data_IF_934512809997
#
_entry.id   IF_934512809997
#
_cell.length_a   1.000
_cell.length_b   1.000
_cell.length_c   1.000
_cell.angle_alpha   90.00
_cell.angle_beta   90.00
_cell.angle_gamma   90.00
#
_symmetry.space_group_name_H-M   'P 1'
#
loop_
_entity.id
_entity.type
_entity.pdbx_description
1 polymer ?
#
# COMPACT_ATOMS: atom_id res chain seq x y z
N UNK A 1 -2.15 -26.75 -3.76
CA UNK A 1 -1.53 -25.72 -4.42
C UNK A 1 -0.05 -25.96 -3.98
N UNK A 2 0.95 -26.21 -2.70
CA UNK A 2 1.90 -25.89 -1.98
C UNK A 2 3.00 -27.23 -2.75
N UNK A 3 2.70 -28.58 -2.77
CA UNK A 3 3.17 -29.76 -3.63
C UNK A 3 3.29 -29.23 -4.86
N UNK A 4 2.56 -28.60 -5.93
CA UNK A 4 2.43 -28.13 -7.22
C UNK A 4 3.60 -27.30 -7.10
N UNK A 5 3.45 -26.42 -6.65
CA UNK A 5 4.86 -24.70 -6.53
C UNK A 5 5.72 -25.47 -6.45
N UNK A 6 5.92 -26.07 -5.27
CA UNK A 6 7.42 -26.77 -5.31
C UNK A 6 7.83 -27.62 -5.92
N UNK A 7 7.03 -28.46 -6.55
CA UNK A 7 7.53 -29.33 -7.75
C UNK A 7 8.08 -28.37 -9.06
N UNK A 8 7.52 -27.01 -9.36
CA UNK A 8 7.75 -26.56 -10.13
C UNK A 8 8.81 -25.22 -9.42
N UNK A 9 9.17 -25.50 -8.69
CA UNK A 9 10.53 -24.58 -7.95
C UNK A 9 11.43 -25.54 -8.06
N UNK A 10 11.34 -27.02 -7.63
CA UNK A 10 12.56 -27.85 -7.85
C UNK A 10 12.77 -28.20 -9.44
N UNK A 11 12.08 -28.06 -10.22
CA UNK A 11 12.07 -28.19 -11.22
C UNK A 11 13.28 -27.39 -11.95
N UNK A 12 13.20 -25.90 -11.73
CA UNK A 12 13.55 -24.60 -12.47
C UNK A 12 14.93 -24.70 -12.10
N UNK A 13 15.75 -24.28 -12.75
CA UNK A 13 16.99 -23.93 -13.22
C UNK A 13 17.37 -22.40 -12.18
N UNK A 14 16.49 -21.39 -12.18
CA UNK A 14 16.51 -20.24 -11.53
C UNK A 14 15.04 -19.89 -11.27
N UNK A 15 15.02 -18.96 -9.44
CA UNK A 15 13.80 -18.56 -9.37
C UNK A 15 13.89 -17.14 -8.73
N UNK A 16 13.22 -16.46 -9.77
CA UNK A 16 13.05 -14.82 -9.17
C UNK A 16 12.25 -14.74 -8.81
N UNK A 17 12.59 -13.72 -7.21
CA UNK A 17 11.54 -13.68 -6.33
C UNK A 17 11.77 -12.35 -6.14
N UNK A 18 10.37 -11.27 -6.12
CA UNK A 18 9.91 -9.93 -6.14
C UNK A 18 10.58 -9.02 -4.93
N UNK A 19 11.02 -9.97 -4.07
CA UNK A 19 11.52 -9.58 -2.59
C UNK A 19 12.58 -10.91 -1.72
N UNK A 20 13.40 -10.30 -1.08
CA UNK A 20 14.29 -10.85 0.19
C UNK A 20 12.55 -11.79 1.16
N UNK A 21 11.53 -10.97 1.04
CA UNK A 21 10.73 -11.79 1.95
C UNK A 21 10.01 -13.00 1.23
N UNK A 22 9.65 -12.34 0.14
CA UNK A 22 9.53 -13.79 -0.95
C UNK A 22 10.68 -15.10 -0.85
N UNK A 23 11.76 -14.19 -1.12
CA UNK A 23 12.57 -15.28 -1.59
C UNK A 23 13.44 -16.39 -0.58
N UNK A 24 12.98 -15.70 0.76
CA UNK A 24 12.98 -16.37 2.06
C UNK A 24 11.39 -17.26 2.47
N UNK A 25 10.71 -16.98 1.90
CA UNK A 25 9.51 -18.30 1.97
C UNK A 25 9.87 -19.16 1.54
N UNK A 26 10.43 -19.12 -0.12
CA UNK A 26 10.71 -20.58 -0.96
C UNK A 26 12.11 -20.96 -0.58
N UNK A 27 13.11 -20.39 0.43
CA UNK A 27 14.35 -21.15 0.64
C UNK A 27 13.88 -22.17 1.92
N UNK A 28 12.86 -20.81 2.79
CA UNK A 28 12.73 -21.53 4.21
C UNK A 28 11.19 -22.69 4.50
N UNK A 29 10.36 -22.14 3.70
CA UNK A 29 9.12 -23.04 3.68
C UNK A 29 9.04 -24.02 2.37
N UNK A 30 9.29 -23.69 1.03
CA UNK A 30 9.76 -24.60 0.60
C UNK A 30 10.58 -25.45 0.22
N UNK A 31 11.92 -25.08 0.74
CA UNK A 31 13.39 -25.83 0.98
C UNK A 31 13.81 -25.84 -0.01
N UNK A 32 13.85 -25.00 -0.94
CA UNK A 32 14.16 -24.70 -1.78
C UNK A 32 15.94 -24.39 -1.65
N UNK A 33 16.85 -24.64 -2.61
CA UNK A 33 18.05 -24.11 -2.88
C UNK A 33 18.50 -22.85 -2.26
N UNK A 34 18.89 -21.96 -1.81
CA UNK A 34 19.33 -20.93 -1.78
C UNK A 34 20.04 -20.14 -2.78
N UNK A 35 20.86 -20.95 -3.57
CA UNK A 35 21.92 -21.06 -4.66
C UNK A 35 20.49 -20.44 -6.05
N UNK A 36 20.13 -21.20 -6.32
CA UNK A 36 18.62 -21.20 -7.29
C UNK A 36 17.90 -19.85 -7.40
N UNK A 37 17.91 -19.32 -5.74
CA UNK A 37 16.91 -18.20 -5.72
C UNK A 37 17.17 -16.92 -5.46
N UNK A 38 16.87 -15.70 -6.47
CA UNK A 38 17.60 -14.62 -6.45
C UNK A 38 16.20 -13.57 -6.20
N UNK A 39 16.51 -12.53 -5.43
CA UNK A 39 15.71 -11.58 -5.34
C UNK A 39 15.82 -10.36 -6.27
N UNK A 40 14.60 -10.30 -7.15
CA UNK A 40 14.94 -9.11 -7.98
C UNK A 40 13.70 -8.58 -7.31
N UNK A 41 13.57 -6.85 -7.18
CA UNK A 41 12.71 -6.11 -6.75
C UNK A 41 11.88 -5.48 -8.46
N UNK A 42 10.85 -5.35 -7.97
CA UNK A 42 9.89 -4.54 -8.91
C UNK A 42 10.30 -2.93 -8.92
N UNK A 43 10.36 -2.70 -10.05
CA UNK A 43 10.32 -1.33 -10.23
C UNK A 43 9.20 -0.36 -11.12
N UNK A 44 8.52 0.45 -10.87
CA UNK A 44 7.49 1.42 -12.30
C UNK A 44 7.96 2.38 -12.41
N UNK A 45 7.32 2.51 -14.22
CA UNK A 45 7.87 3.10 -15.23
C UNK A 45 7.37 4.24 -15.22
N UNK A 46 8.04 4.78 -15.12
CA UNK A 46 8.06 6.50 -14.43
C UNK A 46 7.67 7.72 -15.27
N UNK A 47 7.68 7.68 -17.01
CA UNK A 47 6.86 8.35 -17.51
C UNK A 47 5.33 8.57 -17.66
N UNK A 48 4.41 6.95 -17.44
CA UNK A 48 3.49 6.85 -17.07
C UNK A 48 2.82 8.12 -15.82
N UNK A 49 3.51 8.19 -14.70
CA UNK A 49 3.02 8.63 -13.63
C UNK A 49 3.32 10.41 -13.60
N UNK A 50 2.99 11.37 -14.40
CA UNK A 50 3.19 12.25 -14.53
C UNK A 50 1.85 13.03 -13.69
N UNK A 51 2.70 13.73 -12.52
CA UNK A 51 1.58 14.42 -11.12
C UNK A 51 0.80 15.29 -12.08
N UNK A 52 -0.32 14.85 -11.95
CA UNK A 52 -2.00 15.14 -12.27
C UNK A 52 -2.56 16.44 -11.28
N UNK A 53 -2.54 17.92 -11.92
CA UNK A 53 -3.19 18.82 -11.13
C UNK A 53 -4.91 18.84 -10.87
N UNK A 54 -5.49 18.30 -9.69
CA UNK A 54 -6.99 18.14 -9.92
C UNK A 54 -7.31 19.20 -9.08
N UNK A 55 -8.45 20.23 -9.44
CA UNK A 55 -9.33 20.90 -8.73
C UNK A 55 -10.02 20.11 -7.44
N UNK A 56 -9.66 19.99 -6.27
CA UNK A 56 -10.98 19.38 -5.29
C UNK A 56 -11.51 20.10 -4.83
N UNK A 57 -13.29 19.41 -4.97
CA UNK A 57 -14.22 20.15 -4.49
C UNK A 57 -14.78 19.73 -2.86
N UNK A 58 -13.58 19.43 -2.10
CA UNK A 58 -14.05 19.54 -0.86
C UNK A 58 -12.58 19.74 -0.18
N UNK A 59 -12.87 20.62 1.23
CA UNK A 59 -11.59 20.91 1.67
C UNK A 59 -11.08 19.74 2.96
N UNK A 60 -11.84 18.48 3.18
CA UNK A 60 -11.50 17.45 3.82
C UNK A 60 -10.02 17.04 3.27
N UNK A 61 -9.35 16.62 4.05
CA UNK A 61 -8.12 15.63 3.99
C UNK A 61 -8.28 14.11 3.60
N UNK A 62 -7.85 13.62 2.51
CA UNK A 62 -8.07 12.30 1.96
C UNK A 62 -7.03 11.26 1.90
N UNK A 63 -7.52 9.98 2.52
CA UNK A 63 -6.51 8.96 3.34
C UNK A 63 -6.89 7.53 2.57
N UNK A 64 -6.13 7.46 1.94
CA UNK A 64 -6.66 6.46 0.41
C UNK A 64 -6.00 5.02 0.46
N UNK A 65 -6.80 3.69 0.42
CA UNK A 65 -6.65 2.23 0.43
C UNK A 65 -6.90 2.18 -1.01
N UNK A 66 -5.95 1.52 -2.18
CA UNK A 66 -5.32 1.06 -3.08
C UNK A 66 -5.67 -0.34 -3.16
N UNK A 67 -6.33 -1.37 -3.56
CA UNK A 67 -6.09 -3.00 -3.67
C UNK A 67 -7.01 -3.84 -3.64
N UNK A 68 -6.64 -4.75 -3.81
CA UNK A 68 -8.46 -5.91 -4.13
C UNK A 68 -8.75 -6.03 -2.48
N UNK A 69 -10.34 -5.95 -2.13
CA UNK A 69 -10.80 -5.91 -0.89
C UNK A 69 -10.56 -7.78 -0.51
N UNK A 70 -9.18 -7.86 -0.08
CA UNK A 70 -9.12 -9.37 0.56
C UNK A 70 -8.65 -9.44 1.85
N UNK A 71 -8.87 -10.18 2.56
CA UNK A 71 -8.10 -10.45 3.43
C UNK A 71 -6.30 -10.63 3.51
N UNK A 72 -5.96 -10.45 2.33
CA UNK A 72 -4.57 -10.34 2.06
C UNK A 72 -4.21 -8.81 1.97
N UNK A 73 -4.73 -8.24 1.68
CA UNK A 73 -4.44 -6.52 1.78
C UNK A 73 -4.97 -6.27 2.83
N UNK A 74 -5.71 -6.51 4.01
CA UNK A 74 -6.29 -6.20 5.27
C UNK A 74 -7.08 -4.61 5.48
N UNK A 75 -8.03 -4.90 4.66
CA UNK A 75 -9.53 -3.88 4.35
C UNK A 75 -9.42 -3.72 5.91
N UNK A 76 -9.86 -4.64 6.57
CA UNK A 76 -10.00 -4.48 8.28
C UNK A 76 -9.58 -3.62 9.00
N UNK A 77 -8.14 -3.74 9.24
CA UNK A 77 -7.13 -2.88 9.53
C UNK A 77 -7.30 -1.39 8.92
N UNK A 78 -7.50 -1.25 7.91
CA UNK A 78 -7.47 0.31 7.22
C UNK A 78 -8.82 1.03 7.65
N UNK A 79 -10.09 0.31 8.12
CA UNK A 79 -11.11 0.64 8.58
C UNK A 79 -11.01 0.90 10.20
N UNK A 80 -10.70 0.02 10.99
CA UNK A 80 -10.54 0.51 12.92
C UNK A 80 -9.33 1.40 12.66
N UNK A 81 -8.28 1.93 11.63
CA UNK A 81 -7.12 2.82 11.83
C UNK A 81 -7.97 4.49 11.60
N UNK A 82 -9.12 3.96 10.65
CA UNK A 82 -9.80 5.04 10.39
C UNK A 82 -10.87 5.58 11.41
N UNK A 83 -11.59 4.64 11.78
CA UNK A 83 -12.14 4.86 13.01
C UNK A 83 -11.52 5.77 13.91
N UNK A 84 -10.48 5.18 14.54
CA UNK A 84 -9.11 5.72 15.76
C UNK A 84 -9.13 7.26 15.47
N UNK A 85 -8.48 7.66 14.05
CA UNK A 85 -8.41 8.69 13.63
C UNK A 85 -9.72 9.80 13.57
N UNK A 86 -11.18 9.47 13.10
CA UNK A 86 -11.91 9.84 13.49
C UNK A 86 -12.05 10.48 14.73
N UNK A 87 -11.99 10.10 15.38
CA UNK A 87 -12.44 10.32 17.13
C UNK A 87 -11.60 11.33 17.46
N UNK A 88 -10.74 11.86 16.79
CA UNK A 88 -9.31 12.93 16.53
C UNK A 88 -9.49 14.11 15.79
N UNK A 89 -9.67 13.91 14.54
CA UNK A 89 -9.78 14.83 13.41
C UNK A 89 -11.33 14.22 12.71
N UNK A 90 -12.17 15.59 12.60
CA UNK A 90 -13.48 15.26 11.64
C UNK A 90 -13.12 15.84 10.45
N UNK A 91 -12.31 16.59 9.72
CA UNK A 91 -12.02 16.90 8.44
C UNK A 91 -11.08 15.95 7.95
N UNK A 92 -11.70 14.55 7.50
CA UNK A 92 -10.83 13.67 7.00
C UNK A 92 -11.66 12.84 6.41
N UNK A 93 -11.71 12.16 5.15
CA UNK A 93 -12.44 10.78 4.53
C UNK A 93 -11.63 10.37 4.20
N UNK A 94 -11.64 8.93 4.14
CA UNK A 94 -11.01 7.81 3.91
C UNK A 94 -11.92 7.38 2.45
N UNK A 95 -11.02 6.98 1.51
CA UNK A 95 -11.32 6.38 0.53
C UNK A 95 -10.57 4.60 0.29
N UNK A 96 -11.58 4.12 0.12
CA UNK A 96 -11.36 2.44 -0.51
C UNK A 96 -11.55 1.80 -1.70
N UNK A 97 -10.66 1.86 -2.69
CA UNK A 97 -10.44 1.65 -3.84
C UNK A 97 -9.94 0.12 -4.03
N UNK A 98 -10.93 -0.28 -5.06
CA UNK A 98 -11.02 -1.75 -5.18
C UNK A 98 -11.97 -2.64 -5.24
N UNK A 99 -12.20 -3.48 -5.35
CA UNK A 99 -12.64 -4.98 -5.14
C UNK A 99 -12.55 -6.50 -4.65
N UNK A 100 -13.63 -7.27 -4.08
CA UNK A 100 -12.72 -8.19 -3.77
C UNK A 100 -14.03 -9.08 -2.51
N UNK A 101 -13.57 -9.73 -1.88
CA UNK A 101 -14.67 -11.08 -1.40
C UNK A 101 -15.43 -10.11 0.02
N UNK A 102 -14.39 -9.24 0.61
CA UNK A 102 -14.67 -8.16 2.12
C UNK A 102 -15.02 -7.04 1.20
N UNK A 103 -15.75 -7.01 0.09
CA UNK A 103 -15.83 -5.61 -0.41
C UNK A 103 -17.19 -5.49 1.11
N UNK A 104 -18.57 -6.26 0.89
CA UNK A 104 -19.60 -6.22 1.70
C UNK A 104 -19.52 -6.27 2.86
N UNK A 105 -18.63 -7.06 3.38
CA UNK A 105 -18.12 -7.03 4.68
C UNK A 105 -17.80 -5.80 5.29
N UNK A 106 -16.88 -4.69 4.91
CA UNK A 106 -16.43 -3.49 4.85
C UNK A 106 -16.89 -2.65 4.91
N UNK A 107 -18.11 -2.53 4.11
CA UNK A 107 -19.50 -1.67 4.13
C UNK A 107 -20.24 -1.50 5.62
N UNK A 108 -19.80 -3.35 5.53
CA UNK A 108 -21.19 -3.53 7.04
C UNK A 108 -20.55 -3.05 8.21
N UNK A 109 -18.85 -3.19 8.65
CA UNK A 109 -18.16 -2.42 9.09
C UNK A 109 -17.94 -1.36 9.49
N UNK A 110 -18.11 -0.35 8.16
CA UNK A 110 -18.34 0.93 8.38
C UNK A 110 -19.41 1.71 8.82
N UNK A 111 -20.45 1.45 8.29
CA UNK A 111 -22.02 1.44 9.10
C UNK A 111 -21.97 1.13 10.64
N UNK A 112 -21.52 -0.10 10.85
CA UNK A 112 -21.91 -0.59 12.11
C UNK A 112 -20.87 0.16 13.39
N UNK A 113 -19.67 0.95 12.79
CA UNK A 113 -18.85 1.90 13.29
C UNK A 113 -19.45 3.57 13.03
N UNK A 114 -19.97 3.68 12.35
CA UNK A 114 -21.15 4.99 12.19
C UNK A 114 -20.27 6.22 11.63
N UNK A 115 -19.44 5.52 10.87
CA UNK A 115 -18.36 6.44 9.84
C UNK A 115 -18.83 6.43 8.38
N UNK A 116 -19.73 6.01 8.26
CA UNK A 116 -20.15 5.69 6.52
C UNK A 116 -20.22 7.19 5.87
N UNK A 117 -20.61 8.43 6.48
CA UNK A 117 -20.55 9.38 5.94
C UNK A 117 -19.18 10.22 5.44
N UNK A 118 -17.88 9.63 6.07
CA UNK A 118 -16.41 9.41 6.09
C UNK A 118 -15.75 8.51 5.31
N UNK A 119 -16.59 7.59 4.57
CA UNK A 119 -16.05 6.61 3.90
C UNK A 119 -16.81 6.44 2.69
N UNK A 120 -15.98 6.00 1.52
CA UNK A 120 -16.15 6.47 0.30
C UNK A 120 -15.58 4.80 -0.46
N UNK A 121 -16.44 3.93 -1.24
CA UNK A 121 -15.86 2.76 -2.03
C UNK A 121 -16.16 3.36 -3.34
N UNK A 122 -15.18 3.29 -4.06
CA UNK A 122 -14.99 3.67 -5.46
C UNK A 122 -15.55 2.18 -6.22
N UNK A 123 -15.23 1.11 -6.17
CA UNK A 123 -15.18 -0.08 -6.85
C UNK A 123 -13.68 -0.27 -7.66
N UNK A 124 -13.59 -0.67 -8.10
CA UNK A 124 -12.42 -1.21 -9.32
C UNK A 124 -12.00 -0.12 -10.17
N UNK A 125 -11.07 0.75 -9.38
CA UNK A 125 -10.17 1.66 -10.43
C UNK A 125 -9.22 0.86 -11.84
N UNK A 126 -8.67 2.28 -12.83
CA UNK A 126 -8.31 1.76 -13.79
C UNK A 126 -7.29 3.25 -14.62
N UNK A 127 -6.03 3.03 -14.92
CA UNK A 127 -5.41 3.80 -15.37
C UNK A 127 -5.47 5.15 -15.03
N UNK A 128 -5.76 5.94 -15.77
CA UNK A 128 -5.88 7.45 -15.24
C UNK A 128 -6.98 7.94 -13.90
N UNK A 129 -7.62 6.90 -13.92
CA UNK A 129 -8.82 7.39 -12.55
C UNK A 129 -7.85 6.61 -11.24
N UNK A 130 -6.98 5.86 -11.38
CA UNK A 130 -5.80 5.41 -10.12
C UNK A 130 -5.05 6.85 -10.27
N UNK A 131 -4.31 7.42 -10.89
CA UNK A 131 -3.84 8.61 -11.23
C UNK A 131 -4.09 9.79 -10.52
N UNK A 132 -5.64 9.94 -10.85
CA UNK A 132 -6.94 11.04 -10.40
C UNK A 132 -6.88 10.84 -9.17
N UNK A 133 -6.87 9.57 -8.42
CA UNK A 133 -7.42 9.29 -7.07
C UNK A 133 -6.41 9.35 -6.20
N UNK A 134 -5.00 9.12 -6.52
CA UNK A 134 -3.75 9.33 -6.00
C UNK A 134 -3.63 11.33 -5.98
N UNK A 135 -3.99 11.84 -6.69
CA UNK A 135 -3.61 13.50 -7.12
C UNK A 135 -4.38 13.99 -5.94
N UNK A 136 -6.01 13.15 -5.45
CA UNK A 136 -6.81 13.89 -4.61
C UNK A 136 -6.18 13.42 -3.27
N UNK A 137 -5.40 12.56 -3.29
CA UNK A 137 -4.74 11.68 -1.58
C UNK A 137 -3.94 12.67 -1.23
N UNK A 138 -4.10 12.78 0.59
CA UNK A 138 -3.32 13.29 1.19
C UNK A 138 -2.13 12.66 1.75
N UNK A 139 -2.64 11.34 2.05
CA UNK A 139 -2.19 9.59 2.80
C UNK A 139 -2.41 8.81 1.83
N UNK A 140 -1.22 8.06 1.14
CA UNK A 140 -1.40 6.26 1.10
C UNK A 140 -1.39 5.52 1.91
N UNK A 141 -2.15 4.60 2.33
CA UNK A 141 -1.58 3.56 3.23
C UNK A 141 -2.36 1.86 2.81
N UNK A 142 -1.22 1.14 2.69
CA UNK A 142 -1.33 -0.55 2.43
C UNK A 142 -0.98 -1.22 3.62
N UNK A 143 -2.18 -1.44 4.63
CA UNK A 143 -2.10 -2.28 5.47
C UNK A 143 -2.02 -4.02 5.54
N UNK A 144 -1.11 -4.40 4.40
CA UNK A 144 -1.24 -5.90 3.95
C UNK A 144 -0.99 -6.70 5.09
N UNK A 145 -1.78 -8.14 5.44
CA UNK A 145 -1.45 -8.67 5.93
C UNK A 145 0.11 -9.40 5.22
N UNK A 146 0.17 -9.89 3.90
CA UNK A 146 0.91 -10.35 3.33
C UNK A 146 1.13 -9.85 1.56
N UNK A 147 2.32 -9.45 1.60
CA UNK A 147 2.26 -9.03 0.50
C UNK A 147 3.68 -9.28 -0.20
N UNK A 148 3.91 -9.69 -1.22
CA UNK A 148 5.02 -10.22 -1.75
C UNK A 148 6.02 -9.13 -2.17
N UNK A 149 5.33 -7.67 -3.00
CA UNK A 149 6.45 -6.86 -2.81
C UNK A 149 5.44 -5.55 -2.95
N UNK A 150 4.27 -4.98 -3.67
CA UNK A 150 3.66 -3.69 -3.53
C UNK A 150 4.02 -2.89 -4.32
N UNK A 151 3.07 -2.76 -5.08
CA UNK A 151 3.21 -1.52 -6.76
C UNK A 151 2.67 -0.27 -6.18
N UNK A 152 1.60 -0.42 -5.47
CA UNK A 152 1.01 0.64 -5.55
C UNK A 152 1.40 1.72 -3.99
N UNK A 153 2.39 1.51 -3.38
CA UNK A 153 3.30 2.43 -2.86
C UNK A 153 4.05 3.30 -3.86
N UNK A 154 4.87 2.54 -4.52
CA UNK A 154 5.42 3.41 -5.59
C UNK A 154 4.51 4.56 -6.44
N UNK A 155 3.39 3.85 -6.97
CA UNK A 155 2.76 4.56 -7.89
C UNK A 155 2.07 5.83 -6.71
N UNK A 156 1.78 5.56 -5.85
CA UNK A 156 1.82 6.60 -4.39
C UNK A 156 2.39 7.74 -4.25
N UNK A 157 3.91 7.33 -4.12
CA UNK A 157 5.08 8.16 -3.61
C UNK A 157 5.47 8.80 -4.94
N UNK A 158 4.92 8.24 -6.16
CA UNK A 158 5.76 8.71 -7.36
C UNK A 158 4.42 10.05 -7.58
N UNK A 159 3.49 9.62 -7.24
CA UNK A 159 2.32 10.70 -7.18
C UNK A 159 2.26 11.95 -6.13
N UNK A 160 3.88 12.12 -5.63
CA UNK A 160 3.84 12.76 -4.31
C UNK A 160 2.93 12.79 -2.87
N UNK A 161 2.80 11.36 -2.99
CA UNK A 161 1.43 11.54 -1.63
C UNK A 161 2.31 10.61 -0.44
N UNK A 162 2.57 10.88 0.56
CA UNK A 162 2.94 10.90 1.65
C UNK A 162 2.45 8.78 1.97
N UNK A 163 3.16 7.99 1.91
CA UNK A 163 2.76 6.50 2.18
C UNK A 163 2.92 5.74 3.66
N UNK A 164 2.02 4.86 4.39
CA UNK A 164 1.85 4.38 5.07
C UNK A 164 2.01 2.65 4.82
N UNK A 165 2.91 1.74 5.03
CA UNK A 165 3.16 0.49 4.67
C UNK A 165 3.50 -0.45 5.57
N UNK A 166 2.73 -1.57 5.31
CA UNK A 166 2.88 -2.78 6.27
C UNK A 166 4.38 -3.63 6.09
N UNK A 167 4.88 -3.72 7.37
CA UNK A 167 6.27 -4.35 7.03
C UNK A 167 6.28 -5.37 7.11
N UNK A 168 5.04 -6.05 6.56
CA UNK A 168 5.40 -7.76 6.35
C UNK A 168 4.69 -7.46 4.74
N UNK A 169 5.46 -6.50 4.01
CA UNK A 169 5.31 -6.41 2.44
C UNK A 169 6.44 -6.29 1.87
N UNK A 170 6.98 -7.05 0.69
CA UNK A 170 8.49 -6.67 0.41
C UNK A 170 9.06 -5.38 -0.10
N UNK A 171 7.99 -4.60 -0.94
CA UNK A 171 8.43 -2.98 -0.70
C UNK A 171 8.74 -2.40 0.57
N UNK A 172 8.86 -2.65 1.68
CA UNK A 172 9.46 -2.10 2.76
C UNK A 172 10.90 -2.44 2.95
N UNK A 173 11.63 -3.51 2.38
CA UNK A 173 12.65 -3.38 2.18
C UNK A 173 13.44 -1.99 1.19
N UNK A 174 12.69 -1.79 0.26
CA UNK A 174 13.22 -0.55 -0.68
C UNK A 174 12.99 0.82 -0.14
N UNK A 175 11.61 0.78 0.04
CA UNK A 175 11.33 2.27 1.08
C UNK A 175 11.96 2.97 2.47
N UNK A 176 12.91 3.78 1.79
CA UNK A 176 12.49 4.53 3.30
C UNK A 176 12.44 5.43 3.62
N UNK A 177 11.50 6.42 3.27
CA UNK A 177 10.59 7.03 3.55
C UNK A 177 9.01 6.91 3.31
N UNK A 178 8.76 5.84 3.60
CA UNK A 178 7.60 5.49 3.91
C UNK A 178 7.62 4.72 5.45
N UNK A 179 6.44 5.33 5.75
CA UNK A 179 6.41 5.16 7.30
C UNK A 179 5.84 3.58 7.42
N UNK A 180 6.71 2.66 8.10
CA UNK A 180 6.14 0.77 8.03
C UNK A 180 5.73 0.57 9.63
N UNK A 181 4.50 0.17 9.45
CA UNK A 181 3.68 -0.72 10.95
C UNK A 181 3.58 -1.65 10.65
N UNK A 182 3.32 -2.27 11.71
CA UNK A 182 2.97 -3.59 11.81
C UNK A 182 1.31 -3.63 11.43
N UNK A 183 0.46 -4.83 10.42
CA UNK A 183 -0.39 -4.34 9.87
C UNK A 183 -1.55 -4.65 11.17
N UNK A 184 -1.23 -5.01 12.41
CA UNK A 184 -2.01 -5.67 13.30
C UNK A 184 -2.41 -4.08 14.24
N UNK A 185 -1.08 -3.55 14.01
CA UNK A 185 -0.87 -2.45 15.21
C UNK A 185 -1.44 -1.12 14.59
N UNK A 186 -3.18 -1.45 15.15
CA UNK A 186 -3.71 0.09 14.27
C UNK A 186 -3.62 1.11 15.04
N UNK A 187 -3.10 0.89 16.35
CA UNK A 187 -3.02 2.20 17.14
C UNK A 187 -1.37 3.29 16.36
N UNK A 188 -0.02 2.47 16.10
CA UNK A 188 0.41 3.19 15.34
C UNK A 188 0.21 3.26 13.81
N UNK A 189 -0.93 2.69 13.18
CA UNK A 189 -1.51 3.11 11.84
C UNK A 189 -1.99 4.40 12.15
N UNK A 190 -2.76 4.40 13.15
CA UNK A 190 -3.77 5.49 13.14
C UNK A 190 -2.82 7.26 14.05
N UNK A 191 -1.81 6.79 14.18
CA UNK A 191 -0.80 8.20 14.98
C UNK A 191 0.20 7.83 13.22
N UNK A 192 0.58 7.21 12.86
CA UNK A 192 1.06 7.61 11.87
C UNK A 192 0.17 8.40 10.73
N UNK A 193 -1.11 8.12 10.32
CA UNK A 193 -2.10 8.65 9.55
C UNK A 193 -2.29 10.10 10.15
N UNK A 194 -2.56 10.02 11.47
CA UNK A 194 -2.73 11.67 12.54
C UNK A 194 -1.65 12.96 12.35
N UNK A 195 -0.49 12.04 12.00
CA UNK A 195 0.98 12.59 12.07
C UNK A 195 0.95 13.14 10.72
N UNK A 196 0.89 12.64 9.39
CA UNK A 196 0.90 13.00 8.44
C UNK A 196 -0.32 14.46 7.91
N UNK A 197 -1.10 14.14 8.49
CA UNK A 197 -2.23 14.67 8.14
C UNK A 197 -2.23 16.14 8.85
N UNK A 198 -1.74 16.36 10.07
CA UNK A 198 -1.93 17.36 10.67
C UNK A 198 0.07 17.99 11.06
N UNK A 199 1.33 17.35 10.81
CA UNK A 199 2.41 18.06 10.45
C UNK A 199 2.86 18.64 9.17
N UNK A 200 2.12 19.02 8.51
CA UNK A 200 2.54 19.40 7.08
C UNK A 200 4.03 19.33 6.65
N UNK A 201 5.48 19.34 7.49
CA UNK A 201 6.35 19.60 7.70
C UNK A 201 6.93 17.85 7.23
N UNK A 202 6.41 17.10 8.04
CA UNK A 202 6.44 15.72 8.12
C UNK A 202 6.09 14.97 6.53
N UNK A 203 4.62 15.67 6.27
CA UNK A 203 3.81 15.08 5.39
C UNK A 203 5.05 15.69 3.73
N UNK A 204 5.29 16.61 3.64
CA UNK A 204 5.79 17.66 2.95
C UNK A 204 7.54 16.79 2.62
N UNK A 205 7.91 16.36 3.34
CA UNK A 205 9.35 16.04 3.78
C UNK A 205 9.33 14.28 2.88
N UNK A 206 8.39 13.54 3.54
CA UNK A 206 8.11 12.23 2.97
C UNK A 206 7.62 12.28 1.84
N UNK A 207 7.09 13.01 1.30
CA UNK A 207 6.42 12.73 0.22
C UNK A 207 7.23 13.21 -0.83
N UNK A 208 7.94 14.35 -1.04
CA UNK A 208 9.47 14.94 -1.82
C UNK A 208 10.62 14.02 -1.60
N UNK A 209 10.93 13.04 -0.40
CA UNK A 209 12.03 12.11 -0.59
C UNK A 209 11.55 10.98 -0.78
N UNK A 210 10.19 10.48 -0.35
CA UNK A 210 9.84 9.29 -1.64
C UNK A 210 9.66 9.57 -2.64
N UNK A 211 9.48 10.35 -3.79
CA UNK A 211 9.53 10.40 -5.39
C UNK A 211 10.98 10.57 -5.29
N UNK A 212 11.85 11.14 -4.47
CA UNK A 212 13.59 10.88 -5.02
C UNK A 212 13.86 9.57 -5.01
N UNK A 213 13.66 8.58 -4.11
CA UNK A 213 13.65 7.36 -3.94
C UNK A 213 12.81 6.75 -4.91
N UNK A 214 11.82 6.67 -5.05
CA UNK A 214 11.19 6.02 -5.89
C UNK A 214 11.62 5.98 -7.42
N UNK A 215 12.14 7.44 -7.72
CA UNK A 215 12.74 7.53 -8.86
C UNK A 215 14.31 7.12 -9.34
N UNK A 216 14.33 6.43 -8.38
CA UNK A 216 16.01 5.46 -8.52
C UNK A 216 15.48 3.83 -8.40
N UNK A 217 14.36 3.64 -7.97
CA UNK A 217 14.03 2.64 -8.33
C UNK A 217 13.58 2.00 -9.52
N UNK A 218 14.73 2.17 -10.52
CA UNK A 218 14.76 1.32 -11.77
C UNK A 218 14.93 -0.03 -12.29
N UNK A 219 14.02 -0.10 -13.50
CA UNK A 219 14.69 -1.77 -13.70
C UNK A 219 15.98 -2.16 -14.29
N UNK A 220 16.61 -1.01 -14.70
CA UNK A 220 17.86 -1.47 -15.07
C UNK A 220 18.99 -1.01 -13.96
N UNK A 221 18.37 -1.08 -12.53
CA UNK A 221 19.12 -1.62 -11.58
C UNK A 221 18.56 -2.20 -10.76
N UNK A 222 17.63 -3.13 -11.08
CA UNK A 222 16.75 -4.50 -10.90
C UNK A 222 17.99 -6.00 -10.69
#
# INVERSE_FOLDING_TARGET
>A
VFALEKMGMEAADKIMAVSNLTRNIVINKYGIDPSKVVAVHNAVDFDEFKQMEVKRGVDDKIVTFLGRITYQKGPEYFIEAAYKVLQKCSNVRFVMAGNGDLMNRSIRRVAKLGIADKFHFTGFLRGDDVKKMFAYSDVYIMPSVSEPFGISPLEAMKSNVPSIISKQSGVAEVLSYAIKTDFWDIDAMADAIYGLLNYPALASMSARCGVEEVNNLKWENA
#
